data_IF_087301483289
#
_entry.id   IF_087301483289
#
_cell.length_a   1.000
_cell.length_b   1.000
_cell.length_c   1.000
_cell.angle_alpha   90.00
_cell.angle_beta   90.00
_cell.angle_gamma   90.00
#
_symmetry.space_group_name_H-M   'P 1'
#
loop_
_entity.id
_entity.type
_entity.pdbx_description
1 polymer ?
#
# COMPACT_ATOMS: atom_id res chain seq x y z
N UNK A 1 7.53 -5.43 9.12
CA UNK A 1 8.52 -5.05 7.80
C UNK A 1 9.27 -6.15 7.24
N UNK A 2 9.77 -6.97 8.49
CA UNK A 2 10.51 -8.40 8.21
C UNK A 2 9.79 -9.28 7.42
N UNK A 3 8.66 -9.68 7.66
CA UNK A 3 8.07 -10.82 7.38
C UNK A 3 7.68 -10.45 6.09
N UNK A 4 6.87 -9.25 5.42
CA UNK A 4 6.80 -8.73 3.91
C UNK A 4 8.37 -9.03 3.60
N UNK A 5 9.33 -8.43 3.14
CA UNK A 5 10.42 -8.63 2.20
C UNK A 5 10.86 -10.58 2.81
N UNK A 6 10.89 -10.61 3.52
CA UNK A 6 10.90 -12.84 3.60
C UNK A 6 9.79 -13.33 2.95
N UNK A 7 8.85 -12.65 2.24
CA UNK A 7 7.57 -13.34 1.29
C UNK A 7 7.86 -12.93 0.38
N UNK A 8 8.29 -11.93 0.12
CA UNK A 8 8.77 -11.53 -1.31
C UNK A 8 10.23 -11.92 -2.01
N UNK A 9 11.08 -12.87 -0.77
CA UNK A 9 12.72 -13.26 -1.52
C UNK A 9 12.22 -14.67 -1.57
N UNK A 10 11.44 -15.62 -0.96
CA UNK A 10 10.85 -16.74 -0.93
C UNK A 10 9.95 -17.55 -2.16
N UNK A 11 8.96 -16.55 -2.86
CA UNK A 11 8.58 -16.96 -4.08
C UNK A 11 9.36 -17.30 -5.11
N UNK A 12 9.33 -18.07 -5.10
CA UNK A 12 10.26 -19.45 -6.28
C UNK A 12 9.29 -18.88 -7.20
N UNK A 13 9.33 -18.43 -8.71
CA UNK A 13 8.44 -18.16 -9.43
C UNK A 13 7.99 -19.97 -10.29
N UNK A 14 6.87 -19.84 -10.18
CA UNK A 14 6.04 -21.32 -10.37
C UNK A 14 6.47 -21.11 -12.19
N UNK A 15 6.65 -22.28 -12.35
CA UNK A 15 7.42 -22.03 -13.89
C UNK A 15 6.58 -22.16 -15.06
N UNK A 16 5.16 -22.40 -14.77
CA UNK A 16 3.95 -22.44 -15.88
C UNK A 16 3.05 -21.27 -15.98
N UNK A 17 3.39 -20.18 -15.79
CA UNK A 17 2.80 -19.13 -16.34
C UNK A 17 3.58 -17.68 -16.07
N UNK A 18 4.50 -17.20 -16.82
CA UNK A 18 5.29 -16.23 -16.60
C UNK A 18 4.27 -14.87 -16.81
N UNK A 19 4.04 -14.41 -15.87
CA UNK A 19 2.88 -13.36 -16.02
C UNK A 19 4.02 -11.90 -16.26
N UNK A 20 3.55 -11.19 -17.01
CA UNK A 20 4.18 -9.81 -17.50
C UNK A 20 4.68 -8.57 -16.12
N UNK A 21 3.87 -9.15 -15.30
CA UNK A 21 3.77 -8.60 -13.99
C UNK A 21 4.71 -8.94 -13.13
N UNK A 22 5.37 -7.74 -12.21
CA UNK A 22 5.94 -7.83 -11.23
C UNK A 22 5.57 -8.87 -10.13
N UNK A 23 6.13 -9.51 -9.41
CA UNK A 23 5.89 -10.30 -8.23
C UNK A 23 5.59 -9.72 -7.21
N UNK A 24 5.93 -8.56 -6.72
CA UNK A 24 5.46 -7.47 -5.84
C UNK A 24 3.92 -6.69 -6.03
N UNK A 25 3.95 -5.82 -7.24
CA UNK A 25 2.59 -5.50 -7.95
C UNK A 25 1.63 -6.97 -8.03
N UNK A 26 2.03 -8.09 -7.89
CA UNK A 26 1.00 -9.33 -8.11
C UNK A 26 0.45 -9.51 -6.45
N UNK A 27 1.42 -9.55 -5.39
CA UNK A 27 1.37 -9.44 -4.04
C UNK A 27 0.33 -8.34 -3.54
N UNK A 28 0.61 -7.25 -4.15
CA UNK A 28 -0.24 -5.57 -4.18
C UNK A 28 -1.69 -5.77 -4.52
N UNK A 29 -2.14 -6.65 -5.78
CA UNK A 29 -3.27 -7.00 -6.05
C UNK A 29 -3.82 -8.25 -5.42
N UNK A 30 -2.76 -8.84 -4.92
CA UNK A 30 -3.78 -10.12 -3.77
C UNK A 30 -4.00 -9.35 -2.47
N UNK A 31 -3.78 -8.70 -2.07
CA UNK A 31 -3.78 -7.91 -0.88
C UNK A 31 -4.98 -6.51 -0.81
N UNK A 32 -5.04 -5.92 -1.95
CA UNK A 32 -6.56 -5.16 -2.43
C UNK A 32 -7.55 -6.29 -2.33
N UNK A 33 -7.15 -7.67 -3.67
CA UNK A 33 -8.93 -8.32 -3.73
C UNK A 33 -9.46 -8.83 -2.38
N UNK A 34 -8.05 -9.11 -1.23
CA UNK A 34 -8.43 -9.91 -0.15
C UNK A 34 -8.99 -8.92 0.74
N UNK A 35 -8.40 -7.48 0.75
CA UNK A 35 -9.20 -6.60 1.40
C UNK A 35 -10.67 -6.35 1.18
N UNK A 36 -11.18 -5.93 -0.06
CA UNK A 36 -11.95 -5.79 -1.16
C UNK A 36 -13.36 -7.03 -0.97
N UNK A 37 -13.00 -8.03 -1.55
CA UNK A 37 -13.93 -9.38 -1.27
C UNK A 37 -14.58 -10.13 -0.25
N UNK A 38 -13.04 -10.21 1.02
CA UNK A 38 -13.31 -10.64 2.17
C UNK A 38 -13.66 -9.75 3.46
N UNK A 39 -12.12 -9.17 3.64
CA UNK A 39 -12.30 -8.36 4.75
C UNK A 39 -13.72 -7.28 5.35
N UNK A 40 -13.82 -6.61 3.99
CA UNK A 40 -14.36 -5.41 4.01
C UNK A 40 -15.85 -5.66 4.00
N UNK A 41 -16.49 -6.49 3.22
CA UNK A 41 -17.85 -7.47 3.23
C UNK A 41 -17.86 -8.35 5.09
N UNK A 42 -16.92 -9.03 5.21
CA UNK A 42 -16.97 -9.15 7.02
C UNK A 42 -16.96 -8.23 7.57
N UNK A 43 -15.94 -7.20 7.77
CA UNK A 43 -16.61 -5.91 8.61
C UNK A 43 -18.11 -5.27 8.80
N UNK A 44 -18.37 -5.65 7.12
CA UNK A 44 -19.45 -4.66 7.37
C UNK A 44 -20.73 -5.94 8.11
N UNK A 45 -20.34 -7.38 7.90
CA UNK A 45 -21.61 -8.33 8.63
C UNK A 45 -21.54 -8.04 10.26
N UNK A 46 -20.31 -7.24 10.30
CA UNK A 46 -20.22 -7.43 12.31
C UNK A 46 -21.19 -6.11 12.56
N UNK A 47 -21.79 -6.30 13.74
CA UNK A 47 -22.57 -5.51 14.93
C UNK A 47 -21.69 -3.79 14.92
N UNK A 48 -22.72 -2.59 14.52
CA UNK A 48 -22.04 -1.45 14.45
C UNK A 48 -23.11 -0.75 14.41
N UNK A 49 -23.02 0.31 14.94
CA UNK A 49 -23.85 1.30 14.65
C UNK A 49 -24.34 1.63 13.35
N UNK A 50 -24.25 1.74 12.41
CA UNK A 50 -24.71 1.64 11.01
C UNK A 50 -24.94 0.50 10.38
N UNK A 51 -25.28 -0.30 10.69
CA UNK A 51 -25.22 -1.78 10.03
C UNK A 51 -25.72 -1.75 8.67
N UNK A 52 -26.98 -0.60 8.17
CA UNK A 52 -26.92 -0.73 7.02
C UNK A 52 -26.42 -0.05 5.49
N UNK A 53 -25.00 0.65 5.94
CA UNK A 53 -24.09 1.44 5.29
C UNK A 53 -23.00 0.47 5.15
N UNK A 54 -22.46 -0.15 4.17
CA UNK A 54 -21.29 -1.25 3.52
C UNK A 54 -19.93 -0.49 4.10
N UNK A 55 -19.32 -1.35 4.90
CA UNK A 55 -17.68 -0.89 4.70
C UNK A 55 -17.06 -1.22 3.32
N UNK A 56 -16.56 0.32 2.77
CA UNK A 56 -16.45 0.07 1.09
C UNK A 56 -15.07 0.99 1.57
N UNK A 57 -14.39 1.72 2.37
CA UNK A 57 -12.98 2.30 2.60
C UNK A 57 -12.46 2.15 3.87
N UNK A 58 -11.15 2.29 3.58
CA UNK A 58 -10.38 1.81 4.65
C UNK A 58 -9.22 3.11 5.19
N UNK A 59 -8.94 3.11 6.17
CA UNK A 59 -7.89 4.10 6.71
C UNK A 59 -6.25 3.39 6.79
N UNK A 60 -5.47 3.37 6.87
CA UNK A 60 -4.41 3.13 6.43
C UNK A 60 -2.68 3.50 7.49
N UNK A 61 -2.75 2.88 8.20
CA UNK A 61 -1.74 3.53 9.32
C UNK A 61 0.04 2.77 9.04
N UNK A 62 0.56 3.89 8.35
CA UNK A 62 1.74 3.53 7.73
C UNK A 62 3.28 3.78 9.05
N UNK A 63 3.91 3.24 9.66
CA UNK A 63 4.82 3.24 10.08
C UNK A 63 6.06 2.96 9.37
N UNK A 64 6.42 4.40 9.42
CA UNK A 64 8.44 4.51 9.01
C UNK A 64 9.02 4.87 10.05
N UNK A 65 8.59 4.71 11.46
CA UNK A 65 9.55 5.05 12.14
C UNK A 65 11.13 4.32 11.86
N UNK A 66 11.06 2.97 11.76
CA UNK A 66 12.37 2.03 11.63
C UNK A 66 12.90 2.12 10.29
N UNK A 67 12.78 3.25 9.63
CA UNK A 67 12.82 3.08 7.84
C UNK A 67 13.86 4.28 7.51
N UNK A 68 15.08 3.68 7.39
CA UNK A 68 16.46 4.65 6.97
C UNK A 68 16.31 5.19 6.15
N UNK A 69 16.80 6.47 5.09
CA UNK A 69 16.80 7.47 4.18
C UNK A 69 17.36 6.34 3.25
N UNK A 70 18.16 5.27 2.99
CA UNK A 70 19.08 4.32 2.17
C UNK A 70 17.44 3.68 2.01
N UNK A 71 16.96 2.70 2.86
CA UNK A 71 15.87 2.01 2.80
C UNK A 71 14.95 3.13 1.77
N UNK A 72 14.13 4.20 2.21
CA UNK A 72 13.08 4.80 1.73
C UNK A 72 13.71 4.81 0.04
N UNK A 73 14.78 5.50 0.10
CA UNK A 73 15.31 5.51 -1.46
C UNK A 73 15.34 4.54 -2.28
N UNK A 74 15.70 2.96 -2.29
CA UNK A 74 15.48 1.94 -2.64
C UNK A 74 14.04 1.63 -2.81
N UNK A 75 12.98 1.74 -1.77
CA UNK A 75 11.21 1.50 -1.84
C UNK A 75 10.88 2.29 -2.86
N UNK A 76 11.09 3.39 -3.40
CA UNK A 76 11.14 4.99 -4.16
C UNK A 76 10.33 4.42 -5.48
N UNK A 77 10.98 3.68 -6.13
CA UNK A 77 9.73 2.99 -7.35
C UNK A 77 8.88 2.44 -7.01
N UNK A 78 9.24 1.33 -6.07
CA UNK A 78 7.78 0.28 -5.56
C UNK A 78 7.04 1.04 -5.14
N UNK A 79 6.86 1.91 -4.33
CA UNK A 79 5.79 3.11 -3.76
C UNK A 79 5.39 3.70 -4.92
N UNK A 80 5.74 3.87 -5.80
CA UNK A 80 5.43 4.79 -6.88
C UNK A 80 4.44 4.01 -7.70
N UNK A 81 5.12 2.63 -8.21
CA UNK A 81 3.90 1.58 -8.86
C UNK A 81 2.99 1.07 -8.01
N UNK A 82 2.97 1.01 -6.61
CA UNK A 82 2.26 0.91 -5.90
C UNK A 82 0.45 1.89 -5.83
N UNK A 83 1.13 3.41 -5.48
CA UNK A 83 0.49 4.46 -5.77
C UNK A 83 -0.35 4.36 -7.19
N UNK A 84 0.27 3.94 -8.10
CA UNK A 84 -0.58 3.98 -9.64
C UNK A 84 -1.18 3.26 -9.76
N UNK A 85 -1.06 1.72 -9.08
CA UNK A 85 -1.50 0.53 -8.89
C UNK A 85 -3.33 0.79 -8.15
N UNK A 86 -2.84 1.61 -6.98
CA UNK A 86 -4.02 1.88 -6.42
C UNK A 86 -4.65 2.86 -6.93
N UNK A 87 -4.43 3.52 -7.27
CA UNK A 87 -4.85 4.91 -7.87
C UNK A 87 -6.00 4.38 -9.28
N UNK A 88 -5.66 3.93 -9.78
CA UNK A 88 -5.94 3.31 -11.28
C UNK A 88 -7.25 1.73 -11.08
N UNK A 89 -6.85 0.66 -10.10
CA UNK A 89 -8.15 0.10 -10.13
C UNK A 89 -8.53 0.07 -8.81
N UNK A 90 -7.77 0.51 -7.75
CA UNK A 90 -8.75 0.68 -6.56
C UNK A 90 -9.03 2.21 -5.92
N UNK A 91 -9.44 3.13 -6.71
CA UNK A 91 -9.52 4.87 -6.49
C UNK A 91 -10.32 4.71 -5.01
N UNK A 92 -11.28 4.42 -4.28
CA UNK A 92 -12.13 4.79 -3.37
C UNK A 92 -12.23 4.09 -2.35
N UNK A 93 -11.45 3.04 -2.41
CA UNK A 93 -10.72 2.14 -1.20
C UNK A 93 -10.07 2.70 -0.09
N UNK A 94 -9.55 4.15 -0.09
CA UNK A 94 -8.71 4.43 0.75
C UNK A 94 -9.30 5.71 1.03
N UNK A 95 -9.33 5.94 1.93
CA UNK A 95 -10.54 7.00 3.18
C UNK A 95 -9.17 8.16 3.41
N UNK A 96 -8.02 7.34 3.94
CA UNK A 96 -7.31 8.27 4.71
C UNK A 96 -6.07 7.61 5.07
N UNK A 97 -4.78 8.33 5.02
CA UNK A 97 -3.08 7.70 5.44
C UNK A 97 -2.83 8.24 6.72
N UNK A 98 -2.88 7.53 7.55
CA UNK A 98 -1.78 8.04 8.58
C UNK A 98 -0.37 7.54 8.61
N UNK A 99 0.95 8.80 8.42
CA UNK A 99 2.14 8.26 8.55
C UNK A 99 2.65 8.73 9.60
N UNK A 100 2.89 7.66 10.92
CA UNK A 100 4.15 7.48 12.02
C UNK A 100 5.59 8.17 11.50
N UNK A 101 6.31 8.67 11.77
CA UNK A 101 7.22 8.93 12.03
C UNK A 101 8.27 9.33 13.60
N UNK A 102 9.61 8.81 13.39
CA UNK A 102 10.26 9.03 14.48
C UNK A 102 10.71 10.41 14.63
N UNK A 103 11.11 11.20 13.81
CA UNK A 103 11.82 12.41 13.73
C UNK A 103 11.68 13.19 12.51
N UNK A 104 11.27 14.54 13.40
CA UNK A 104 10.80 15.82 12.38
C UNK A 104 11.82 16.20 11.36
N UNK A 105 13.06 15.91 11.12
CA UNK A 105 13.98 15.98 10.23
C UNK A 105 13.71 15.23 8.59
N UNK A 106 13.25 13.87 9.15
CA UNK A 106 13.62 13.06 8.09
C UNK A 106 11.78 13.03 7.66
N UNK A 107 10.83 13.61 8.39
CA UNK A 107 9.46 13.84 8.18
C UNK A 107 9.56 14.73 7.16
N UNK A 108 10.51 15.97 6.58
CA UNK A 108 10.38 17.45 6.04
C UNK A 108 10.92 16.87 4.47
N UNK A 109 12.15 15.39 4.88
CA UNK A 109 12.84 15.25 3.44
C UNK A 109 11.85 13.95 2.34
N UNK A 110 11.06 13.73 3.48
CA UNK A 110 9.84 12.59 2.82
C UNK A 110 8.36 13.16 1.93
N UNK A 111 8.20 14.23 2.72
CA UNK A 111 7.38 14.51 2.88
C UNK A 111 7.43 15.30 1.07
N UNK A 112 8.62 16.09 1.29
CA UNK A 112 9.03 16.99 -0.07
C UNK A 112 9.27 15.92 -1.21
N UNK A 113 9.56 15.07 -0.82
CA UNK A 113 10.34 13.86 -1.73
C UNK A 113 8.93 13.31 -2.66
N UNK A 114 7.68 12.78 -1.71
CA UNK A 114 6.57 12.72 -2.05
C UNK A 114 5.61 13.65 -2.67
N UNK A 115 5.64 14.64 -2.21
CA UNK A 115 5.16 16.20 -3.10
C UNK A 115 5.75 16.02 -4.32
N UNK A 116 6.98 15.67 -4.82
CA UNK A 116 7.58 15.69 -6.11
C UNK A 116 7.13 15.09 -7.00
N UNK A 117 7.40 13.87 -6.25
CA UNK A 117 6.54 12.11 -7.03
C UNK A 117 5.58 12.69 -7.27
N UNK A 118 4.47 13.52 -6.64
CA UNK A 118 3.26 13.87 -6.86
C UNK A 118 3.14 14.33 -7.97
N UNK A 119 3.80 15.75 -8.04
CA UNK A 119 3.78 16.96 -9.08
C UNK A 119 4.58 16.26 -10.13
N UNK A 120 5.48 15.59 -10.00
CA UNK A 120 6.16 14.74 -11.37
C UNK A 120 5.31 14.23 -11.92
N UNK A 121 4.24 13.72 -11.64
CA UNK A 121 3.22 13.08 -12.49
C UNK A 121 1.81 14.01 -13.50
N UNK A 122 2.00 15.28 -13.00
CA UNK A 122 0.61 16.04 -13.25
C UNK A 122 -0.71 15.99 -12.85
N UNK A 123 -0.88 15.66 -12.02
CA UNK A 123 -2.33 15.84 -11.96
C UNK A 123 -2.58 17.51 -11.75
#
# INVERSE_FOLDING_TARGET
MTAYNDTMNTAKPDTHQKSSVPPRLLTLFALYENLLNFVMPLCSALPRPNPETPIVSSTNIVDVSGVGLKQFWNLKSHMQDASVLATAHYPETLDRIFVRWKSKRTLLSVVRLWLTILLDRGL
#
